data_IF_325696887756
#
_entry.id   IF_325696887756
#
_cell.length_a   1.000
_cell.length_b   1.000
_cell.length_c   1.000
_cell.angle_alpha   90.00
_cell.angle_beta   90.00
_cell.angle_gamma   90.00
#
_symmetry.space_group_name_H-M   'P 1'
#
loop_
_entity.id
_entity.type
_entity.pdbx_description
1 polymer ?
#
# COMPACT_ATOMS: atom_id res chain seq x y z
N UNK A 1 -101.79 -29.97 44.52
CA UNK A 1 -101.15 -30.88 44.15
C UNK A 1 -101.19 -30.83 42.96
N UNK A 2 -100.25 -30.08 41.93
CA UNK A 2 -100.09 -30.44 40.71
C UNK A 2 -98.56 -30.67 40.18
N UNK A 3 -98.41 -31.48 40.00
CA UNK A 3 -97.13 -32.22 39.73
C UNK A 3 -97.29 -32.77 38.05
N UNK A 4 -96.69 -31.77 37.20
CA UNK A 4 -96.35 -32.15 35.78
C UNK A 4 -95.68 -31.11 35.39
N UNK A 5 -94.47 -30.91 35.21
CA UNK A 5 -93.05 -29.99 34.14
C UNK A 5 -91.94 -30.01 34.48
N UNK A 6 -91.57 -31.28 34.56
CA UNK A 6 -89.80 -31.25 34.58
C UNK A 6 -89.77 -32.43 33.64
N UNK A 7 -90.06 -33.12 32.74
CA UNK A 7 -89.51 -34.02 31.98
C UNK A 7 -89.45 -33.74 30.44
N UNK A 8 -90.26 -32.94 30.09
CA UNK A 8 -90.04 -32.76 28.50
C UNK A 8 -89.22 -30.97 28.21
N UNK A 9 -88.44 -30.94 29.22
CA UNK A 9 -87.87 -29.33 28.75
C UNK A 9 -86.17 -29.86 29.32
N UNK A 10 -86.07 -31.39 29.66
CA UNK A 10 -84.14 -32.12 30.02
C UNK A 10 -84.02 -31.93 28.36
N UNK A 11 -84.36 -32.56 27.34
CA UNK A 11 -83.73 -33.02 26.02
C UNK A 11 -83.51 -31.11 25.56
N UNK A 12 -84.70 -30.48 25.38
CA UNK A 12 -84.07 -29.02 24.91
C UNK A 12 -83.22 -28.14 25.15
N UNK A 13 -83.02 -28.62 26.27
CA UNK A 13 -82.06 -27.65 27.31
C UNK A 13 -80.64 -27.84 27.12
N UNK A 14 -80.57 -29.75 27.13
CA UNK A 14 -79.30 -30.45 26.32
C UNK A 14 -78.84 -29.58 25.33
N UNK A 15 -79.85 -29.83 24.02
CA UNK A 15 -79.74 -29.21 23.20
C UNK A 15 -79.09 -27.95 22.63
N UNK A 16 -79.32 -26.81 23.44
CA UNK A 16 -79.23 -25.43 23.95
C UNK A 16 -77.84 -25.38 24.44
N UNK A 17 -77.73 -26.60 25.10
CA UNK A 17 -76.04 -25.90 25.78
C UNK A 17 -75.13 -26.27 24.99
N UNK A 18 -75.20 -27.73 24.24
CA UNK A 18 -74.63 -28.08 22.84
C UNK A 18 -73.97 -27.32 21.93
N UNK A 19 -75.37 -26.77 20.90
CA UNK A 19 -75.20 -25.42 20.45
C UNK A 19 -74.16 -24.30 20.67
N UNK A 20 -74.50 -23.90 22.16
CA UNK A 20 -73.61 -22.83 23.26
C UNK A 20 -72.05 -23.20 23.12
N UNK A 21 -71.81 -24.30 23.39
CA UNK A 21 -70.65 -25.35 23.79
C UNK A 21 -69.83 -24.83 22.27
N UNK A 22 -71.02 -25.59 21.05
CA UNK A 22 -69.95 -25.61 19.93
C UNK A 22 -69.54 -24.35 19.39
N UNK A 23 -70.62 -23.37 20.10
CA UNK A 23 -70.49 -21.56 19.33
C UNK A 23 -69.02 -21.37 20.14
N UNK A 24 -68.84 -21.25 21.41
CA UNK A 24 -67.89 -21.13 22.48
C UNK A 24 -66.56 -21.60 22.04
N UNK A 25 -66.88 -22.45 21.31
CA UNK A 25 -65.41 -23.81 21.09
C UNK A 25 -65.05 -23.15 19.61
N UNK A 26 -65.74 -22.79 18.59
CA UNK A 26 -65.62 -22.35 17.68
C UNK A 26 -65.07 -21.25 17.89
N UNK A 27 -65.62 -20.30 18.37
CA UNK A 27 -64.92 -18.88 18.95
C UNK A 27 -63.63 -18.64 19.43
N UNK A 28 -63.74 -20.22 20.55
CA UNK A 28 -62.22 -19.73 20.82
C UNK A 28 -61.20 -20.55 19.73
N UNK A 29 -61.29 -21.05 18.76
CA UNK A 29 -60.99 -22.28 18.02
C UNK A 29 -60.21 -20.77 17.37
N UNK A 30 -61.05 -19.73 16.64
CA UNK A 30 -60.88 -18.67 15.39
C UNK A 30 -59.74 -17.78 16.16
N UNK A 31 -59.82 -17.50 17.46
CA UNK A 31 -59.04 -16.88 18.29
C UNK A 31 -58.12 -17.30 18.09
N UNK A 32 -57.81 -18.94 18.23
CA UNK A 32 -56.46 -19.49 18.34
C UNK A 32 -55.62 -19.56 17.19
N UNK A 33 -56.15 -19.44 15.96
CA UNK A 33 -56.42 -19.54 14.38
C UNK A 33 -55.93 -18.26 14.14
N UNK A 34 -56.01 -17.00 15.14
CA UNK A 34 -55.96 -15.69 14.31
C UNK A 34 -54.87 -15.26 15.22
N UNK A 35 -54.55 -15.72 16.56
CA UNK A 35 -52.85 -15.35 17.34
C UNK A 35 -51.66 -16.53 16.58
N UNK A 36 -52.21 -17.51 16.09
CA UNK A 36 -50.67 -18.53 15.42
C UNK A 36 -50.78 -17.67 14.05
N UNK A 37 -51.74 -17.41 13.72
CA UNK A 37 -51.20 -16.27 12.23
C UNK A 37 -50.42 -14.86 12.39
N UNK A 38 -50.91 -14.71 13.17
CA UNK A 38 -49.89 -13.05 13.59
C UNK A 38 -48.51 -13.71 14.08
N UNK A 39 -48.26 -14.98 14.81
CA UNK A 39 -46.66 -15.01 15.11
C UNK A 39 -46.34 -16.09 14.21
N UNK A 40 -46.97 -16.41 12.95
CA UNK A 40 -46.69 -16.81 11.88
C UNK A 40 -46.01 -15.67 10.86
N UNK A 41 -46.55 -14.40 10.54
CA UNK A 41 -46.65 -13.36 9.99
C UNK A 41 -45.38 -12.30 10.37
N UNK A 42 -44.96 -12.56 12.31
CA UNK A 42 -44.08 -11.86 12.69
C UNK A 42 -43.04 -12.75 12.58
N UNK A 43 -42.95 -13.98 12.57
CA UNK A 43 -41.49 -14.98 12.32
C UNK A 43 -41.33 -14.71 11.11
N UNK A 44 -41.85 -14.68 10.14
CA UNK A 44 -41.50 -14.37 8.69
C UNK A 44 -40.48 -13.27 8.56
N UNK A 45 -41.60 -12.06 8.82
CA UNK A 45 -40.85 -10.89 8.82
C UNK A 45 -39.23 -10.62 9.16
N UNK A 46 -39.73 -11.34 10.88
CA UNK A 46 -38.03 -11.87 11.60
C UNK A 46 -37.33 -12.53 11.20
N UNK A 47 -37.50 -13.28 9.73
CA UNK A 47 -36.46 -14.24 9.10
C UNK A 47 -36.16 -13.45 7.81
N UNK A 48 -36.84 -12.63 7.52
CA UNK A 48 -36.44 -12.21 6.28
C UNK A 48 -35.46 -10.92 6.39
N UNK A 49 -35.15 -10.45 8.12
CA UNK A 49 -34.27 -9.76 8.36
C UNK A 49 -33.27 -10.05 8.61
N UNK A 50 -33.13 -11.27 9.33
CA UNK A 50 -31.88 -12.12 9.87
C UNK A 50 -31.53 -12.60 8.70
N UNK A 51 -31.94 -12.84 7.51
CA UNK A 51 -31.31 -13.56 6.01
C UNK A 51 -31.00 -12.16 5.26
N UNK A 52 -31.80 -11.12 5.27
CA UNK A 52 -30.49 -10.20 4.86
C UNK A 52 -29.24 -9.46 5.53
N UNK A 53 -29.40 -9.54 6.98
CA UNK A 53 -28.23 -9.73 8.04
C UNK A 53 -26.83 -10.38 7.79
N UNK A 54 -27.63 -11.77 7.36
CA UNK A 54 -26.68 -13.07 7.00
C UNK A 54 -26.11 -12.82 5.90
N UNK A 55 -26.44 -12.22 4.53
CA UNK A 55 -25.68 -12.09 3.07
C UNK A 55 -25.17 -10.67 3.13
N UNK A 56 -25.32 -9.92 4.11
CA UNK A 56 -24.48 -8.70 4.10
C UNK A 56 -23.14 -8.76 5.05
N UNK A 57 -23.40 -9.98 6.14
CA UNK A 57 -22.16 -10.80 6.90
C UNK A 57 -21.20 -11.47 6.31
N UNK A 58 -21.99 -12.57 5.12
CA UNK A 58 -21.26 -13.78 4.06
C UNK A 58 -20.57 -12.28 3.20
N UNK A 59 -20.95 -11.19 2.94
CA UNK A 59 -19.78 -10.37 1.96
C UNK A 59 -18.75 -9.43 2.45
N UNK A 60 -19.31 -8.96 3.85
CA UNK A 60 -18.31 -8.29 4.47
C UNK A 60 -17.23 -9.13 4.98
N UNK A 61 -17.60 -10.80 5.31
CA UNK A 61 -16.49 -11.82 5.48
C UNK A 61 -15.35 -12.16 4.03
N UNK A 62 -16.59 -11.93 2.87
CA UNK A 62 -15.56 -12.93 1.33
C UNK A 62 -14.28 -11.51 1.35
N UNK A 63 -14.83 -9.82 1.53
CA UNK A 63 -14.16 -9.23 1.44
C UNK A 63 -12.79 -9.16 2.70
N UNK A 64 -13.21 -8.91 3.60
CA UNK A 64 -12.17 -9.42 4.65
C UNK A 64 -10.64 -10.62 4.35
N UNK A 65 -11.19 -12.09 3.95
CA UNK A 65 -10.84 -13.12 3.39
C UNK A 65 -9.84 -12.66 2.20
N UNK A 66 -10.70 -11.66 1.32
CA UNK A 66 -9.72 -10.97 -0.22
C UNK A 66 -8.43 -10.35 0.30
N UNK A 67 -8.74 -9.95 1.44
CA UNK A 67 -7.76 -8.73 2.01
C UNK A 67 -6.33 -9.24 2.61
N UNK A 68 -6.98 -10.05 3.80
CA UNK A 68 -5.65 -11.34 4.12
C UNK A 68 -5.01 -11.95 3.36
N UNK A 69 -5.93 -12.58 2.04
CA UNK A 69 -4.83 -12.83 1.03
C UNK A 69 -3.91 -12.25 0.43
N UNK A 70 -4.32 -11.13 0.41
CA UNK A 70 -3.48 -9.75 -0.29
C UNK A 70 -2.55 -9.38 0.34
N UNK A 71 -2.49 -9.21 1.68
CA UNK A 71 -1.73 -8.80 2.72
C UNK A 71 -0.87 -10.15 2.57
N UNK A 72 -1.11 -11.79 2.74
CA UNK A 72 -0.27 -12.78 2.54
C UNK A 72 0.71 -12.73 1.47
N UNK A 73 0.32 -12.07 0.62
CA UNK A 73 1.43 -12.63 -0.97
C UNK A 73 2.22 -11.21 -0.89
N UNK A 74 1.41 -10.20 -0.05
CA UNK A 74 2.86 -9.03 0.20
C UNK A 74 3.92 -9.29 1.27
N UNK A 75 3.64 -9.99 2.35
CA UNK A 75 4.37 -10.87 3.15
C UNK A 75 5.32 -11.26 2.98
N UNK A 76 4.97 -12.85 1.86
CA UNK A 76 5.87 -13.32 0.78
C UNK A 76 7.17 -12.70 0.03
N UNK A 77 6.51 -11.23 -0.41
CA UNK A 77 7.44 -10.86 -1.43
C UNK A 77 8.64 -10.35 -0.57
N UNK A 78 8.16 -9.41 0.78
CA UNK A 78 8.77 -8.63 1.46
C UNK A 78 9.81 -9.69 1.68
N UNK A 79 9.50 -10.89 2.67
CA UNK A 79 10.23 -11.86 3.59
C UNK A 79 11.39 -12.72 2.14
N UNK A 80 10.85 -12.68 1.18
CA UNK A 80 11.71 -12.87 -0.08
C UNK A 80 13.14 -11.70 -0.23
N UNK A 81 12.79 -10.25 -0.57
CA UNK A 81 13.36 -9.30 -0.58
C UNK A 81 14.72 -9.37 0.26
N UNK A 82 13.78 -9.16 1.93
CA UNK A 82 15.01 -9.83 2.95
C UNK A 82 15.45 -10.84 3.09
N UNK A 83 15.30 -11.57 2.73
CA UNK A 83 16.62 -13.01 2.69
C UNK A 83 17.42 -12.63 1.83
N UNK A 84 16.93 -11.72 0.32
CA UNK A 84 18.04 -11.63 -0.56
C UNK A 84 19.04 -10.61 -0.39
N UNK A 85 18.35 -9.56 0.72
CA UNK A 85 19.34 -8.51 1.23
C UNK A 85 20.15 -9.00 2.29
N UNK A 86 19.58 -9.89 2.98
CA UNK A 86 20.83 -10.69 3.85
C UNK A 86 21.72 -11.50 3.04
N UNK A 87 21.54 -12.13 2.32
CA UNK A 87 22.43 -12.97 1.77
C UNK A 87 23.70 -11.92 0.83
N UNK A 88 23.46 -10.77 0.47
CA UNK A 88 24.00 -9.65 -0.20
C UNK A 88 25.25 -9.05 1.14
N UNK A 89 24.13 -9.01 2.44
CA UNK A 89 25.31 -8.00 3.28
C UNK A 89 26.13 -9.32 3.72
N UNK A 90 25.94 -10.81 3.96
CA UNK A 90 27.30 -11.76 4.22
C UNK A 90 28.23 -12.17 3.31
N UNK A 91 27.69 -11.74 1.58
CA UNK A 91 28.57 -11.71 1.28
C UNK A 91 29.47 -10.58 1.12
N UNK A 92 29.06 -9.41 1.47
CA UNK A 92 30.35 -8.31 1.60
C UNK A 92 30.83 -8.44 2.29
N UNK A 93 30.06 -8.42 3.47
CA UNK A 93 31.04 -8.66 4.89
C UNK A 93 32.26 -10.03 4.99
N UNK A 94 32.05 -11.28 4.08
CA UNK A 94 32.87 -11.56 3.58
C UNK A 94 34.04 -10.94 2.79
N UNK A 95 33.73 -10.33 1.34
CA UNK A 95 34.74 -9.26 0.67
C UNK A 95 35.34 -8.68 1.90
N UNK A 96 34.77 -7.88 2.37
CA UNK A 96 35.36 -7.26 3.57
C UNK A 96 36.14 -7.56 4.12
N UNK A 97 36.25 -8.72 4.65
CA UNK A 97 37.27 -9.42 5.20
C UNK A 97 38.25 -10.40 5.05
N UNK A 98 37.96 -10.64 3.45
CA UNK A 98 39.23 -11.08 2.61
C UNK A 98 39.98 -9.89 2.49
N UNK A 99 39.46 -8.47 1.89
CA UNK A 99 39.86 -7.83 1.73
C UNK A 99 41.46 -7.45 2.60
N UNK A 100 40.41 -7.18 4.01
CA UNK A 100 41.58 -7.15 4.99
C UNK A 100 42.68 -7.60 5.91
N UNK A 101 42.61 -9.17 5.08
CA UNK A 101 43.61 -9.88 5.33
C UNK A 101 44.60 -9.75 4.48
N UNK A 102 43.97 -9.43 3.16
CA UNK A 102 45.22 -9.11 2.26
C UNK A 102 45.69 -7.49 2.32
N UNK A 103 45.12 -6.71 2.45
CA UNK A 103 45.96 -5.66 3.38
C UNK A 103 47.02 -5.69 4.37
N UNK A 104 47.07 -6.40 5.58
CA UNK A 104 47.20 -6.84 6.73
C UNK A 104 48.71 -7.65 5.76
N UNK A 105 48.36 -8.36 4.83
CA UNK A 105 49.85 -8.99 4.19
C UNK A 105 50.56 -8.27 3.27
N UNK A 106 49.69 -7.54 2.46
CA UNK A 106 51.19 -6.29 1.99
C UNK A 106 51.27 -5.40 3.25
N UNK A 107 50.98 -4.80 4.37
CA UNK A 107 51.84 -3.97 5.35
C UNK A 107 53.07 -4.66 5.76
N UNK A 108 53.17 -6.26 5.61
CA UNK A 108 53.72 -6.66 6.46
C UNK A 108 55.07 -6.83 5.21
N UNK A 109 54.45 -7.20 3.74
CA UNK A 109 55.80 -7.02 3.03
C UNK A 109 55.96 -5.97 2.45
N UNK A 110 55.47 -4.75 3.20
CA UNK A 110 56.12 -3.18 2.69
C UNK A 110 57.14 -2.87 3.99
N UNK A 111 56.88 -3.52 4.92
CA UNK A 111 57.61 -3.19 6.02
C UNK A 111 58.94 -3.87 5.81
N UNK A 112 58.70 -5.22 5.73
CA UNK A 112 60.15 -6.06 5.51
C UNK A 112 61.04 -5.41 4.52
N UNK A 113 60.11 -5.31 3.06
CA UNK A 113 61.37 -4.49 1.97
C UNK A 113 61.55 -3.08 2.29
N UNK A 114 60.78 -2.64 3.27
CA UNK A 114 61.51 -0.83 3.90
C UNK A 114 62.50 -1.37 5.30
N UNK A 115 62.77 -2.32 5.30
CA UNK A 115 63.66 -3.07 6.76
C UNK A 115 64.92 -3.67 5.92
N UNK A 116 64.60 -4.20 4.59
CA UNK A 116 65.90 -4.52 3.66
C UNK A 116 66.48 -3.28 2.98
N UNK A 117 65.60 -2.47 2.59
CA UNK A 117 66.06 -1.53 2.03
C UNK A 117 67.15 -0.32 3.11
N UNK A 118 66.51 -0.68 4.22
CA UNK A 118 67.44 0.18 5.48
C UNK A 118 69.24 -0.26 5.41
N UNK A 119 68.96 -2.06 5.75
CA UNK A 119 70.06 -2.88 5.46
C UNK A 119 70.86 -2.41 4.48
N UNK A 120 70.54 -2.14 3.43
CA UNK A 120 71.53 -2.19 2.24
C UNK A 120 71.95 -1.02 2.58
N UNK A 121 71.57 0.46 2.46
CA UNK A 121 71.62 1.43 2.72
C UNK A 121 72.80 1.60 3.74
N UNK A 122 72.94 0.71 5.21
CA UNK A 122 73.68 1.07 6.15
C UNK A 122 74.86 0.22 5.40
N UNK A 123 74.75 -1.25 4.93
CA UNK A 123 75.74 -1.79 4.34
C UNK A 123 76.80 -0.77 3.23
N UNK A 124 76.55 -0.30 2.69
CA UNK A 124 76.63 0.88 1.95
C UNK A 124 77.51 1.82 2.28
N UNK A 125 76.63 2.19 3.27
CA UNK A 125 77.68 3.34 3.73
C UNK A 125 78.44 2.95 5.16
N UNK A 126 78.51 1.95 5.39
CA UNK A 126 80.16 1.17 5.87
C UNK A 126 81.08 0.98 4.73
N UNK A 127 80.55 0.47 3.77
CA UNK A 127 81.71 0.20 2.33
C UNK A 127 82.07 1.69 2.26
N UNK A 128 81.56 3.00 2.06
CA UNK A 128 81.88 3.88 1.33
C UNK A 128 83.08 4.43 2.62
N UNK A 129 82.79 4.41 4.19
CA UNK A 129 83.71 4.13 5.16
C UNK A 129 84.95 3.58 4.81
N UNK A 130 85.00 2.79 4.75
CA UNK A 130 85.98 1.67 4.73
C UNK A 130 86.91 2.28 3.83
N UNK A 131 86.25 2.37 2.77
CA UNK A 131 87.18 3.10 1.53
C UNK A 131 87.61 4.34 1.32
N UNK A 132 86.88 5.18 1.99
CA UNK A 132 88.04 6.33 2.71
C UNK A 132 88.79 6.36 3.57
N UNK A 133 88.39 5.41 4.55
CA UNK A 133 89.77 4.97 5.56
C UNK A 133 91.03 4.35 4.48
N UNK A 134 90.42 3.70 3.56
CA UNK A 134 91.80 2.95 2.62
C UNK A 134 92.71 3.91 2.28
N UNK A 135 91.84 4.90 1.36
CA UNK A 135 92.17 6.23 1.09
C UNK A 135 93.10 6.83 1.59
N UNK A 136 92.80 7.27 3.39
CA UNK A 136 93.89 7.59 4.16
C UNK A 136 94.87 7.30 4.62
N UNK A 137 95.07 6.19 4.72
CA UNK A 137 96.20 5.39 5.12
C UNK A 137 96.99 5.17 3.64
N UNK A 138 96.71 5.01 2.62
CA UNK A 138 97.55 5.06 1.40
C UNK A 138 98.63 6.49 1.56
N UNK A 139 97.89 7.52 1.72
CA UNK A 139 98.31 8.90 1.41
C UNK A 139 99.78 9.00 2.81
N UNK A 140 99.26 8.43 4.34
CA UNK A 140 100.46 8.15 5.06
C UNK A 140 101.44 7.43 4.35
N UNK A 141 101.27 5.87 3.57
CA UNK A 141 102.69 5.43 3.50
C UNK A 141 103.58 6.13 2.10
N UNK A 142 102.65 6.73 1.51
CA UNK A 142 103.47 7.73 0.38
C UNK A 142 103.97 8.93 0.84
N UNK A 143 104.62 9.12 1.84
CA UNK A 143 104.90 10.21 2.48
C UNK A 143 106.85 9.45 2.66
N UNK A 144 107.08 8.63 2.74
CA UNK A 144 108.44 7.73 2.58
C UNK A 144 109.22 7.35 1.43
N UNK A 145 108.87 7.58 0.53
CA UNK A 145 109.72 7.05 -0.89
C UNK A 145 109.18 8.25 -1.98
N UNK A 146 109.97 9.38 -1.94
CA UNK A 146 110.19 9.37 -3.23
C UNK A 146 111.62 9.36 -4.04
N UNK A 147 111.59 9.06 -5.14
CA UNK A 147 111.75 8.91 -6.24
C UNK A 147 111.52 7.79 -7.28
N UNK A 148 111.07 8.23 -7.88
CA UNK A 148 111.47 7.84 -9.38
C UNK A 148 110.39 7.78 -10.73
N UNK A 149 111.25 8.77 -11.58
CA UNK A 149 110.45 9.16 -12.90
C UNK A 149 110.07 8.11 -13.26
N UNK A 150 109.13 7.68 -14.74
CA UNK A 150 108.92 8.30 -16.12
C UNK A 150 107.74 8.33 -16.56
N UNK A 151 106.63 9.41 -17.26
CA UNK A 151 106.17 8.73 -17.93
C UNK A 151 105.84 8.00 -18.82
N UNK A 152 104.69 7.22 -19.19
CA UNK A 152 104.45 6.98 -20.33
C UNK A 152 102.99 7.26 -20.81
N UNK A 153 102.70 7.86 -21.66
CA UNK A 153 101.79 7.64 -22.97
C UNK A 153 100.30 6.42 -22.73
N UNK A 154 99.34 7.71 -23.19
CA UNK A 154 97.86 7.36 -24.05
C UNK A 154 97.81 6.33 -24.40
N UNK A 155 96.82 5.35 -23.98
CA UNK A 155 96.60 4.61 -25.17
C UNK A 155 94.89 4.08 -24.48
N UNK A 156 94.24 4.90 -25.27
CA UNK A 156 92.87 4.99 -24.86
C UNK A 156 92.29 3.78 -25.66
N UNK A 157 92.27 2.99 -24.92
CA UNK A 157 91.26 1.19 -25.58
C UNK A 157 89.84 1.37 -25.19
N UNK A 158 89.70 2.38 -26.44
CA UNK A 158 88.25 2.10 -27.07
C UNK A 158 88.04 0.57 -27.48
N UNK A 159 86.76 -0.58 -27.45
CA UNK A 159 86.51 -1.54 -27.68
C UNK A 159 86.34 -2.65 -26.11
N UNK A 160 85.96 -2.18 -25.26
CA UNK A 160 85.85 -2.97 -24.15
C UNK A 160 83.88 -2.89 -24.06
N UNK A 161 83.27 -1.83 -24.65
CA UNK A 161 82.03 -1.26 -23.77
C UNK A 161 80.96 -1.00 -24.96
N UNK A 162 80.98 -1.62 -26.30
CA UNK A 162 80.00 -1.22 -27.30
C UNK A 162 79.44 -2.60 -27.14
N UNK A 163 79.30 -3.85 -26.47
CA UNK A 163 78.60 -4.55 -25.96
C UNK A 163 77.74 -4.36 -24.90
N UNK A 164 78.20 -3.75 -23.88
CA UNK A 164 77.02 -2.84 -22.96
C UNK A 164 76.84 -1.67 -23.29
N UNK A 165 76.72 -1.02 -23.77
CA UNK A 165 76.09 0.24 -24.73
C UNK A 165 74.85 -0.48 -25.67
N UNK A 166 75.09 -1.67 -26.77
CA UNK A 166 73.97 -2.25 -27.26
C UNK A 166 73.13 -2.99 -25.84
N UNK A 167 73.53 -3.76 -24.93
CA UNK A 167 73.00 -3.96 -23.97
C UNK A 167 72.09 -3.14 -23.34
N UNK A 168 72.48 -2.00 -22.70
CA UNK A 168 71.64 -0.33 -22.33
C UNK A 168 70.47 -0.01 -23.02
N UNK A 169 70.68 0.10 -24.68
CA UNK A 169 69.90 0.30 -25.68
C UNK A 169 68.44 -0.34 -25.75
N UNK A 170 69.13 -1.90 -25.85
CA UNK A 170 67.98 -2.69 -25.96
C UNK A 170 66.92 -2.38 -24.33
N UNK A 171 68.01 -2.37 -23.08
CA UNK A 171 67.05 -2.02 -22.45
C UNK A 171 66.57 -0.86 -22.24
N UNK A 172 66.79 0.55 -22.91
CA UNK A 172 65.55 1.77 -22.93
C UNK A 172 64.75 1.32 -23.88
N UNK A 173 64.84 0.28 -25.14
CA UNK A 173 64.16 0.30 -25.78
C UNK A 173 62.57 -1.01 -25.37
N UNK A 174 62.86 -1.62 -24.39
CA UNK A 174 61.54 -2.49 -23.56
C UNK A 174 61.41 -1.50 -22.47
N UNK A 175 61.88 -0.69 -21.66
CA UNK A 175 61.51 0.21 -20.79
C UNK A 175 60.85 1.26 -21.69
N UNK A 176 60.50 1.77 -23.01
CA UNK A 176 59.95 2.92 -23.82
C UNK A 176 58.59 2.02 -24.43
N UNK A 177 59.33 0.31 -24.69
CA UNK A 177 57.86 0.17 -25.05
C UNK A 177 56.82 -0.29 -23.84
N UNK A 178 57.64 -0.72 -22.50
CA UNK A 178 56.54 -0.89 -21.46
C UNK A 178 56.09 0.56 -20.63
N UNK A 179 56.83 1.89 -21.00
CA UNK A 179 56.17 2.91 -21.10
C UNK A 179 54.93 3.33 -22.13
N UNK A 180 54.87 3.09 -23.11
CA UNK A 180 53.87 3.50 -23.80
C UNK A 180 52.54 2.41 -23.70
N UNK A 181 52.71 0.92 -23.25
CA UNK A 181 51.76 0.45 -22.87
C UNK A 181 51.03 1.00 -21.39
N UNK A 182 51.64 1.14 -20.73
CA UNK A 182 50.91 1.37 -19.42
C UNK A 182 50.55 2.71 -19.54
N UNK A 183 50.64 3.97 -20.17
CA UNK A 183 50.41 5.06 -20.47
C UNK A 183 49.17 4.56 -21.48
N UNK A 184 49.06 3.57 -22.23
CA UNK A 184 47.50 3.55 -22.83
C UNK A 184 46.85 3.00 -21.93
N UNK A 185 47.00 1.93 -20.93
CA UNK A 185 46.25 1.48 -19.84
C UNK A 185 46.04 2.58 -19.21
N UNK A 186 46.50 3.45 -18.73
CA UNK A 186 46.62 4.20 -17.91
C UNK A 186 45.13 5.31 -18.78
N UNK A 187 45.38 5.49 -19.91
CA UNK A 187 44.42 6.11 -20.62
C UNK A 187 42.91 5.78 -20.48
N UNK A 188 42.57 4.15 -20.95
CA UNK A 188 41.65 3.15 -21.10
C UNK A 188 40.83 3.53 -19.60
N UNK A 189 41.80 2.88 -18.53
CA UNK A 189 41.77 3.26 -17.14
C UNK A 189 40.55 4.97 -16.73
N UNK A 190 41.03 6.20 -17.19
CA UNK A 190 40.75 7.37 -16.84
C UNK A 190 39.11 6.99 -17.59
N UNK A 191 39.06 6.45 -18.74
CA UNK A 191 37.93 6.71 -19.90
C UNK A 191 36.85 5.39 -18.88
N UNK A 192 37.06 4.79 -18.57
CA UNK A 192 36.65 3.53 -17.84
C UNK A 192 35.57 4.38 -16.20
N UNK A 193 36.67 4.59 -15.82
CA UNK A 193 36.65 5.54 -14.61
C UNK A 193 35.38 6.95 -14.35
N UNK A 194 35.39 7.54 -15.67
CA UNK A 194 34.64 8.54 -16.28
C UNK A 194 33.17 8.18 -16.33
N UNK A 195 33.36 6.46 -17.35
CA UNK A 195 32.04 5.63 -17.22
C UNK A 195 31.23 5.85 -15.77
N UNK A 196 31.71 5.02 -15.22
CA UNK A 196 31.31 4.76 -13.89
C UNK A 196 30.75 5.76 -12.86
N UNK A 197 31.29 6.69 -12.96
CA UNK A 197 31.06 7.87 -12.59
C UNK A 197 30.08 8.55 -13.16
N UNK A 198 29.42 8.85 -14.37
CA UNK A 198 28.46 9.07 -14.83
C UNK A 198 27.26 8.12 -14.93
N UNK A 199 27.56 6.42 -14.54
CA UNK A 199 26.25 5.45 -13.91
C UNK A 199 26.15 6.08 -12.58
N UNK A 200 27.42 6.38 -11.83
CA UNK A 200 26.92 6.38 -10.06
C UNK A 200 25.98 7.82 -10.50
N UNK A 201 26.44 8.79 -10.98
CA UNK A 201 25.41 9.72 -10.93
C UNK A 201 23.77 9.87 -11.77
N UNK A 202 23.63 8.68 -12.69
CA UNK A 202 22.46 8.08 -13.26
C UNK A 202 21.46 7.32 -11.80
N UNK A 203 22.45 6.38 -10.84
CA UNK A 203 22.02 6.16 -10.06
C UNK A 203 21.93 6.84 -9.16
N UNK A 204 22.25 7.81 -8.75
CA UNK A 204 21.77 9.02 -7.55
C UNK A 204 20.48 9.95 -7.88
N UNK A 205 20.46 9.91 -9.07
CA UNK A 205 19.37 10.48 -9.06
C UNK A 205 17.84 9.78 -9.41
N UNK A 206 18.18 9.00 -9.85
CA UNK A 206 17.13 7.18 -9.94
C UNK A 206 16.97 7.46 -8.29
N UNK A 207 17.63 7.45 -7.32
CA UNK A 207 17.03 6.95 -5.74
C UNK A 207 16.90 8.37 -5.65
N UNK A 208 17.45 9.38 -5.99
CA UNK A 208 16.34 10.66 -5.19
C UNK A 208 14.72 10.54 -5.64
N UNK A 209 14.45 10.33 -7.16
CA UNK A 209 13.34 10.47 -7.45
C UNK A 209 12.59 8.89 -6.49
N UNK A 210 13.10 8.00 -6.42
CA UNK A 210 12.54 6.85 -5.69
C UNK A 210 12.03 7.37 -4.05
N UNK A 211 12.83 7.92 -3.99
CA UNK A 211 12.66 8.54 -2.39
C UNK A 211 11.24 9.19 -2.38
N UNK A 212 11.33 10.35 -3.14
CA UNK A 212 10.43 11.41 -3.52
C UNK A 212 9.10 10.54 -3.86
N UNK A 213 8.95 9.28 -4.79
CA UNK A 213 7.76 8.44 -4.77
C UNK A 213 7.39 7.97 -3.46
N UNK A 214 8.40 7.33 -2.72
CA UNK A 214 7.80 6.53 -1.43
C UNK A 214 7.48 7.75 -1.17
N UNK A 215 7.95 8.93 -0.31
CA UNK A 215 7.36 10.18 0.82
C UNK A 215 5.92 10.31 0.13
N UNK A 216 5.90 10.94 -1.59
CA UNK A 216 4.09 10.82 -1.82
C UNK A 216 3.67 9.98 -1.63
N UNK A 217 3.99 8.66 -1.67
CA UNK A 217 3.07 7.06 -1.38
C UNK A 217 2.81 7.13 -0.06
N UNK A 218 3.75 6.90 0.53
CA UNK A 218 3.53 7.64 1.96
C UNK A 218 1.99 8.76 2.46
N UNK A 219 2.60 9.85 2.16
CA UNK A 219 1.50 11.09 1.96
C UNK A 219 -0.21 10.43 1.93
N UNK A 220 -0.06 9.68 0.12
CA UNK A 220 -1.51 9.18 0.29
C UNK A 220 -1.98 8.19 1.05
N UNK A 221 -1.06 7.34 1.60
CA UNK A 221 -1.67 6.11 2.41
C UNK A 221 -2.00 6.83 3.57
N UNK A 222 -1.14 8.26 4.28
CA UNK A 222 -1.97 8.72 5.35
C UNK A 222 -3.24 9.77 4.97
N UNK A 223 -3.45 9.90 3.94
CA UNK A 223 -4.65 10.55 3.58
C UNK A 223 -5.50 9.36 3.50
N UNK A 224 -4.98 8.32 2.85
CA UNK A 224 -6.52 7.30 3.23
C UNK A 224 -6.08 6.39 4.59
N UNK A 225 -5.26 6.59 5.38
CA UNK A 225 -5.48 5.80 7.07
C UNK A 225 -5.90 7.74 7.99
N UNK A 226 -6.92 8.81 7.37
CA UNK A 226 -7.66 8.99 8.03
C UNK A 226 -8.55 8.52 8.53
N UNK A 227 -8.62 8.75 9.93
CA UNK A 227 -9.78 7.89 10.62
C UNK A 227 -11.09 8.07 9.94
N UNK A 228 -11.58 7.39 9.79
CA UNK A 228 -13.32 6.89 9.35
C UNK A 228 -14.02 7.05 9.84
N UNK A 229 -13.02 7.09 11.70
CA UNK A 229 -14.27 7.10 12.81
C UNK A 229 -15.39 8.48 12.42
N UNK A 230 -15.07 9.49 11.87
CA UNK A 230 -15.53 10.89 11.77
C UNK A 230 -16.35 10.66 10.24
N UNK A 231 -15.90 10.50 9.10
CA UNK A 231 -16.65 9.84 8.06
C UNK A 231 -17.58 9.28 7.57
N UNK A 232 -17.77 7.88 8.18
CA UNK A 232 -18.71 7.20 8.41
C UNK A 232 -20.11 7.66 8.60
N UNK A 233 -19.66 8.08 10.47
CA UNK A 233 -21.05 9.01 10.62
C UNK A 233 -21.60 10.07 9.80
N UNK A 234 -20.56 10.96 8.98
CA UNK A 234 -21.32 12.02 8.07
C UNK A 234 -21.61 11.69 6.92
N UNK A 235 -21.33 10.40 6.25
CA UNK A 235 -21.34 9.83 4.87
C UNK A 235 -22.66 8.91 5.41
N UNK A 236 -22.72 8.43 6.32
CA UNK A 236 -24.06 7.75 6.48
C UNK A 236 -25.44 8.75 6.91
N UNK A 237 -25.31 9.62 7.66
CA UNK A 237 -26.17 11.24 8.16
C UNK A 237 -26.21 11.51 6.74
N UNK A 238 -25.48 11.98 5.68
CA UNK A 238 -25.87 13.12 4.47
C UNK A 238 -26.26 11.41 3.92
N UNK A 239 -26.65 9.87 3.64
CA UNK A 239 -26.94 9.33 2.58
C UNK A 239 -28.34 8.81 3.32
N UNK A 240 -28.59 9.48 4.84
CA UNK A 240 -29.79 9.27 5.14
C UNK A 240 -30.17 10.26 5.20
N UNK A 241 -29.71 11.52 5.00
CA UNK A 241 -30.91 12.21 4.62
C UNK A 241 -31.16 12.94 3.47
N UNK A 242 -30.16 12.27 1.93
CA UNK A 242 -30.30 11.98 1.08
C UNK A 242 -31.98 11.00 0.66
N UNK A 243 -31.42 9.95 1.57
CA UNK A 243 -33.01 9.28 1.92
C UNK A 243 -33.78 9.50 2.22
N UNK A 244 -34.10 10.46 3.15
CA UNK A 244 -35.37 11.22 3.73
C UNK A 244 -35.59 12.24 2.93
N UNK A 245 -34.60 12.95 2.41
CA UNK A 245 -35.28 13.74 0.99
C UNK A 245 -35.81 13.85 -0.10
N UNK A 246 -35.35 12.02 -0.31
CA UNK A 246 -35.88 11.54 -1.56
C UNK A 246 -37.28 11.01 -1.44
N UNK A 247 -37.28 10.60 -0.36
CA UNK A 247 -38.63 9.75 0.52
C UNK A 247 -40.12 10.58 0.86
N UNK A 248 -39.06 11.88 1.45
CA UNK A 248 -40.36 13.16 1.68
C UNK A 248 -40.94 13.69 0.27
N UNK A 249 -39.67 13.85 -0.44
CA UNK A 249 -40.65 14.21 -1.81
C UNK A 249 -41.06 13.08 -2.38
N UNK A 250 -40.89 12.21 -2.79
CA UNK A 250 -42.02 11.30 -3.12
C UNK A 250 -43.67 11.18 -2.13
N UNK A 251 -43.23 11.08 -1.20
CA UNK A 251 -44.82 11.06 -0.05
C UNK A 251 -45.30 12.90 -0.67
N UNK A 252 -44.70 13.69 -0.45
CA UNK A 252 -45.43 15.02 -0.92
C UNK A 252 -45.84 14.80 -2.64
N UNK A 253 -45.17 14.10 -3.45
CA UNK A 253 -45.63 14.24 -5.00
C UNK A 253 -46.78 12.74 -4.75
N UNK A 254 -47.22 11.88 -4.23
CA UNK A 254 -48.55 11.35 -4.10
C UNK A 254 -49.18 11.58 -3.51
N UNK A 255 -48.99 13.00 -2.29
CA UNK A 255 -50.29 13.55 -1.04
C UNK A 255 -50.59 14.60 -2.40
N UNK A 256 -50.09 15.14 -3.43
CA UNK A 256 -50.34 15.79 -3.95
C UNK A 256 -50.93 15.55 -5.55
N UNK A 257 -50.13 14.43 -5.99
CA UNK A 257 -51.45 13.69 -6.83
C UNK A 257 -52.70 13.17 -6.32
N UNK A 258 -52.80 12.38 -4.86
CA UNK A 258 -53.84 12.16 -3.99
C UNK A 258 -55.00 13.39 -3.88
N UNK A 259 -54.64 14.63 -3.73
CA UNK A 259 -55.20 15.59 -3.43
C UNK A 259 -55.56 15.84 -4.66
N UNK A 260 -55.09 16.12 -6.15
CA UNK A 260 -55.63 16.87 -7.38
C UNK A 260 -56.23 15.80 -8.06
N UNK A 261 -56.13 14.10 -7.70
CA UNK A 261 -56.76 13.54 -8.45
C UNK A 261 -58.68 13.29 -7.07
N UNK A 262 -58.34 13.73 -6.17
CA UNK A 262 -59.72 14.32 -4.97
C UNK A 262 -60.31 15.57 -5.25
N UNK A 263 -59.70 16.69 -5.78
CA UNK A 263 -60.23 17.68 -6.41
C UNK A 263 -60.80 17.57 -7.87
N UNK A 264 -60.08 16.74 -8.64
CA UNK A 264 -60.73 16.58 -9.98
C UNK A 264 -62.30 15.61 -9.94
N UNK A 265 -62.04 14.70 -9.01
CA UNK A 265 -63.24 13.67 -8.68
C UNK A 265 -64.65 14.43 -7.94
N UNK A 266 -64.09 15.66 -7.11
CA UNK A 266 -64.96 16.30 -6.66
C UNK A 266 -65.58 17.20 -7.18
N UNK A 267 -64.96 18.01 -8.56
CA UNK A 267 -65.36 18.85 -9.24
C UNK A 267 -66.49 18.12 -10.24
N UNK A 268 -65.80 16.86 -10.82
CA UNK A 268 -66.62 16.32 -11.44
C UNK A 268 -68.25 15.83 -10.90
N UNK A 269 -67.98 15.65 -10.00
CA UNK A 269 -69.45 15.17 -8.52
C UNK A 269 -69.90 16.53 -8.44
N UNK A 270 -69.49 17.51 -8.22
CA UNK A 270 -70.38 19.06 -8.53
C UNK A 270 -70.65 19.38 -9.57
N UNK A 271 -70.00 19.26 -11.04
CA UNK A 271 -70.59 19.65 -12.20
C UNK A 271 -71.93 18.84 -12.59
N UNK A 272 -71.59 17.42 -12.35
CA UNK A 272 -72.94 16.52 -11.99
C UNK A 272 -74.02 16.83 -11.54
N UNK A 273 -73.83 17.04 -10.45
CA UNK A 273 -74.77 17.53 -9.36
C UNK A 273 -75.96 18.78 -9.85
N UNK A 274 -74.70 20.22 -10.26
CA UNK A 274 -75.25 21.15 -11.02
C UNK A 274 -75.97 20.34 -12.17
N UNK A 275 -75.60 19.83 -13.00
CA UNK A 275 -76.40 19.44 -14.37
C UNK A 275 -77.63 19.18 -13.76
N UNK A 276 -77.85 18.32 -12.28
CA UNK A 276 -78.70 17.01 -12.48
C UNK A 276 -79.88 18.33 -11.43
N UNK A 277 -79.31 19.31 -10.84
CA UNK A 277 -80.01 20.58 -10.39
C UNK A 277 -80.96 21.18 -11.82
N UNK A 278 -80.36 21.45 -12.58
CA UNK A 278 -81.00 21.92 -13.81
C UNK A 278 -82.34 21.47 -14.45
N UNK A 279 -83.46 21.91 -14.25
CA UNK A 279 -85.05 21.70 -14.54
C UNK A 279 -84.95 21.22 -15.57
N UNK A 280 -85.40 20.14 -16.62
CA UNK A 280 -85.13 20.39 -18.37
C UNK A 280 -86.20 20.93 -19.09
N UNK A 281 -87.04 21.31 -17.84
CA UNK A 281 -88.79 21.78 -18.94
C UNK A 281 -88.20 23.63 -18.78
N UNK A 282 -87.73 24.18 -17.70
CA UNK A 282 -87.57 25.67 -17.41
C UNK A 282 -86.11 26.17 -17.08
N UNK A 283 -84.87 24.76 -17.49
CA UNK A 283 -84.12 25.48 -17.36
C UNK A 283 -82.90 26.41 -15.87
N UNK A 284 -84.50 26.16 -14.96
CA UNK A 284 -84.03 27.01 -14.01
C UNK A 284 -82.71 26.07 -13.00
N UNK A 285 -81.84 26.65 -12.39
CA UNK A 285 -81.59 25.97 -11.56
C UNK A 285 -81.67 26.23 -9.91
N UNK A 286 -82.41 24.45 -9.63
CA UNK A 286 -82.41 24.52 -8.32
C UNK A 286 -81.56 24.59 -6.93
N UNK A 287 -80.12 24.20 -7.14
CA UNK A 287 -79.11 23.88 -6.36
C UNK A 287 -79.42 24.52 -5.37
N UNK A 288 -79.31 25.76 -4.98
CA UNK A 288 -80.10 26.73 -4.31
C UNK A 288 -81.05 25.91 -2.95
N UNK A 289 -82.18 26.14 -3.79
CA UNK A 289 -83.22 25.49 -3.35
C UNK A 289 -83.33 24.08 -2.69
N UNK A 290 -82.57 22.85 -3.33
CA UNK A 290 -82.68 21.75 -2.66
C UNK A 290 -81.23 22.09 -1.53
N UNK A 291 -80.38 22.73 -1.60
CA UNK A 291 -79.65 23.11 -0.45
C UNK A 291 -79.94 23.67 0.92
N UNK A 292 -81.44 24.57 0.80
CA UNK A 292 -81.90 25.05 1.67
C UNK A 292 -82.41 23.49 2.65
N UNK A 293 -83.30 22.76 1.83
CA UNK A 293 -83.78 21.49 2.66
C UNK A 293 -82.59 20.66 3.21
N UNK A 294 -81.63 20.47 3.11
CA UNK A 294 -80.19 19.43 3.48
C UNK A 294 -79.53 20.00 4.69
N UNK A 295 -79.96 21.35 5.06
CA UNK A 295 -79.41 22.09 6.52
C UNK A 295 -80.37 21.33 7.41
N UNK A 296 -80.04 20.68 8.33
CA UNK A 296 -80.44 19.96 9.26
C UNK A 296 -81.23 21.39 10.02
N UNK A 297 -81.98 21.45 10.39
CA UNK A 297 -82.90 22.25 11.64
C UNK A 297 -82.38 22.52 12.98
N UNK A 298 -81.50 23.09 12.83
CA UNK A 298 -80.69 23.58 14.31
C UNK A 298 -81.34 24.62 14.73
N UNK A 299 -82.70 24.44 14.80
CA UNK A 299 -83.46 25.30 15.96
C UNK A 299 -84.80 25.17 16.35
N UNK A 300 -85.23 23.76 16.88
CA UNK A 300 -86.29 23.74 17.71
C UNK A 300 -86.50 22.55 18.63
#
# INVERSE_FOLDING_TARGET
>A
MSMAGTERDHPQKQLLSLIRNFASEKSQGERRVVTLRKQIEKLTSDLSVVNVELEDAKRCKELTEQEIIGFEVQFSMSEASAQTLEARISRIQYEISALRSEVETLKMEEAALREQFIHSMLDLNAKIRRFHESIINCDIEAVDCEAYTDAPQVNMKENENDDEIVALESMLSDILSQTTKEDEEYRAEIETHKKVQQELLDCETKVSLLNTIVTETRALQDLTIYPCEYSSHIVAFLLCCAQVTQTNSVVSLIEHKQTSTLEATYNTLVEELQRRCICPSCHMDNLEAISALLLPDEDK
#
